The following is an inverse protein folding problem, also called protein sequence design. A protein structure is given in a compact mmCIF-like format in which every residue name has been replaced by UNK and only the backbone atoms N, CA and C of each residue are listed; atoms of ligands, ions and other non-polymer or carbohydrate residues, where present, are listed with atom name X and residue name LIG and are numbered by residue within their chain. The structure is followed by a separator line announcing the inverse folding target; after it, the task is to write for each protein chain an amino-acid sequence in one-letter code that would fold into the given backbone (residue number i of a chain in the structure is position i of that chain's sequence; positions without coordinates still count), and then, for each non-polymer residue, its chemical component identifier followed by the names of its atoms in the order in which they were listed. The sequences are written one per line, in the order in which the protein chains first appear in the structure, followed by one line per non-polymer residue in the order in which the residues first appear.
data_IF_715137528482
#
_entry.id   IF_715137528482
#
_cell.length_a   1.000
_cell.length_b   1.000
_cell.length_c   1.000
_cell.angle_alpha   90.00
_cell.angle_beta   90.00
_cell.angle_gamma   90.00
#
_symmetry.space_group_name_H-M   'P 1'
#
loop_
_entity.id
_entity.type
_entity.pdbx_description
1 polymer ?
#
# COMPACT_ATOMS: atom_id res chain seq x y z
N UNK A 1 -32.27 -49.00 15.28
CA UNK A 1 -31.37 -47.77 14.43
C UNK A 1 -30.91 -47.59 16.13
N UNK A 2 -29.67 -47.35 16.65
CA UNK A 2 -29.05 -47.47 17.86
C UNK A 2 -28.44 -45.86 17.73
N UNK A 3 -28.74 -45.18 18.51
CA UNK A 3 -28.39 -43.40 18.64
C UNK A 3 -26.61 -43.52 18.03
N UNK A 4 -25.80 -44.78 17.84
CA UNK A 4 -24.24 -44.51 17.69
C UNK A 4 -24.43 -45.06 16.25
N UNK A 5 -25.60 -45.46 15.43
CA UNK A 5 -25.40 -45.47 13.88
C UNK A 5 -25.83 -44.03 13.50
N UNK A 6 -26.22 -43.04 13.78
CA UNK A 6 -26.39 -41.71 13.76
C UNK A 6 -25.40 -40.94 13.60
N UNK A 7 -24.46 -41.18 14.44
CA UNK A 7 -23.49 -40.52 14.96
C UNK A 7 -22.08 -40.60 13.70
N UNK A 8 -22.81 -41.86 12.79
CA UNK A 8 -21.72 -41.80 11.51
C UNK A 8 -22.21 -41.56 10.40
N UNK A 9 -23.82 -40.67 9.98
CA UNK A 9 -24.60 -40.14 9.15
C UNK A 9 -23.90 -38.85 8.95
N UNK A 10 -22.40 -38.37 8.93
CA UNK A 10 -22.09 -37.16 8.56
C UNK A 10 -22.33 -36.33 7.05
N UNK A 11 -23.66 -35.83 6.76
CA UNK A 11 -23.97 -35.07 5.87
C UNK A 11 -23.65 -33.75 5.66
N UNK A 12 -22.61 -33.84 4.60
CA UNK A 12 -21.95 -32.37 3.71
C UNK A 12 -23.47 -31.79 3.31
N UNK A 13 -23.90 -30.90 3.72
CA UNK A 13 -25.05 -29.87 2.62
C UNK A 13 -24.29 -28.64 3.12
N UNK A 14 -24.13 -28.01 1.09
CA UNK A 14 -23.56 -26.91 1.25
C UNK A 14 -22.76 -26.07 2.22
N UNK A 15 -21.49 -26.91 2.02
CA UNK A 15 -20.36 -26.62 2.77
C UNK A 15 -20.35 -26.63 4.17
N UNK A 16 -21.58 -26.67 5.05
CA UNK A 16 -21.56 -27.52 6.66
C UNK A 16 -22.15 -28.88 6.75
N UNK A 17 -21.19 -29.10 7.95
CA UNK A 17 -20.89 -30.58 8.13
C UNK A 17 -21.88 -30.09 9.72
N UNK A 18 -22.93 -31.28 9.70
CA UNK A 18 -23.68 -31.39 10.73
C UNK A 18 -23.30 -32.47 11.26
N UNK A 19 -23.08 -32.31 13.15
CA UNK A 19 -22.48 -33.68 14.08
C UNK A 19 -23.69 -33.44 15.24
N UNK A 20 -24.44 -34.41 15.58
CA UNK A 20 -25.13 -34.69 16.60
C UNK A 20 -24.70 -34.90 17.62
N UNK A 21 -25.08 -33.45 18.68
CA UNK A 21 -24.12 -33.77 19.86
C UNK A 21 -25.42 -34.14 20.92
N UNK A 22 -24.85 -35.76 21.21
CA UNK A 22 -25.30 -36.40 21.97
C UNK A 22 -25.85 -35.93 23.45
N UNK A 23 -25.33 -34.67 24.02
CA UNK A 23 -26.11 -34.25 25.49
C UNK A 23 -27.43 -33.32 25.04
N UNK A 24 -28.16 -33.03 24.11
CA UNK A 24 -29.43 -32.00 23.90
C UNK A 24 -30.04 -32.31 22.68
N UNK A 25 -29.71 -33.20 22.18
CA UNK A 25 -30.63 -33.65 20.95
C UNK A 25 -30.43 -32.16 19.86
N UNK A 26 -29.57 -32.06 19.85
CA UNK A 26 -29.38 -30.68 18.86
C UNK A 26 -28.12 -30.69 18.06
N UNK A 27 -28.54 -29.80 16.98
CA UNK A 27 -27.62 -30.54 15.69
C UNK A 27 -26.56 -28.83 15.72
N UNK A 28 -25.67 -29.01 16.10
CA UNK A 28 -24.63 -28.20 15.55
C UNK A 28 -23.94 -27.86 13.91
N UNK A 29 -24.26 -26.99 13.49
CA UNK A 29 -23.72 -27.15 11.66
C UNK A 29 -22.34 -26.16 12.53
N UNK A 30 -21.23 -27.23 11.60
CA UNK A 30 -19.78 -26.63 11.45
C UNK A 30 -19.80 -25.81 10.38
N UNK A 31 -19.70 -24.69 9.95
CA UNK A 31 -18.65 -24.08 8.70
C UNK A 31 -17.67 -24.31 8.79
N UNK A 32 -17.47 -25.60 7.47
CA UNK A 32 -16.52 -25.70 6.81
C UNK A 32 -16.06 -24.47 6.14
N UNK A 33 -15.19 -23.97 5.93
CA UNK A 33 -14.22 -22.78 5.33
C UNK A 33 -14.55 -23.32 3.32
N UNK A 34 -15.21 -22.18 2.95
CA UNK A 34 -15.10 -22.46 1.47
C UNK A 34 -13.76 -22.02 0.42
N UNK A 35 -13.27 -22.89 -0.55
CA UNK A 35 -13.06 -21.99 -1.60
C UNK A 35 -12.25 -21.59 -1.67
N UNK A 36 -11.41 -20.37 -1.80
CA UNK A 36 -11.44 -18.94 -1.80
C UNK A 36 -11.18 -17.94 -0.70
N UNK A 37 -12.07 -18.39 0.98
CA UNK A 37 -12.08 -17.98 2.08
C UNK A 37 -10.36 -17.38 2.31
N UNK A 38 -10.70 -16.73 2.85
CA UNK A 38 -8.97 -15.53 3.36
C UNK A 38 -9.05 -15.60 4.81
N UNK A 39 -7.55 -15.94 5.41
CA UNK A 39 -8.02 -15.87 6.91
C UNK A 39 -6.58 -15.38 7.07
N UNK A 40 -6.28 -14.72 8.62
CA UNK A 40 -5.38 -14.40 9.33
C UNK A 40 -4.65 -15.21 10.28
N UNK A 41 -3.36 -15.81 9.98
CA UNK A 41 -2.71 -16.76 11.31
C UNK A 41 -1.36 -16.66 11.67
N UNK A 42 -1.11 -17.07 12.89
CA UNK A 42 0.18 -16.97 13.05
C UNK A 42 0.94 -18.35 12.76
N UNK A 43 0.38 -19.21 11.82
CA UNK A 43 1.30 -20.20 11.29
C UNK A 43 2.24 -19.97 10.42
N UNK A 44 3.57 -20.56 10.30
CA UNK A 44 4.34 -20.31 9.16
C UNK A 44 4.20 -20.96 7.59
N UNK A 45 3.49 -22.24 7.57
CA UNK A 45 3.19 -23.12 6.80
C UNK A 45 1.94 -23.27 6.51
N UNK A 46 1.74 -23.79 5.23
CA UNK A 46 0.35 -24.24 4.65
C UNK A 46 -0.38 -25.68 5.86
N UNK A 47 -1.54 -25.59 5.79
CA UNK A 47 -2.28 -26.34 7.10
C UNK A 47 -3.73 -26.95 6.51
N UNK A 48 -4.36 -27.88 6.83
CA UNK A 48 -5.67 -27.99 6.77
C UNK A 48 -6.14 -27.65 5.41
N UNK A 49 -5.59 -27.87 4.28
CA UNK A 49 -6.44 -27.25 2.88
C UNK A 49 -5.92 -25.41 2.97
N UNK A 50 -5.90 -24.99 4.12
CA UNK A 50 -5.38 -23.76 3.81
C UNK A 50 -3.63 -23.47 3.26
N UNK A 51 -3.67 -22.48 2.27
CA UNK A 51 -2.18 -22.25 1.39
C UNK A 51 -1.74 -20.64 1.71
N UNK A 52 -0.34 -20.63 1.90
CA UNK A 52 0.01 -19.11 2.34
C UNK A 52 -0.06 -18.38 1.21
N UNK A 53 -0.25 -16.81 1.57
CA UNK A 53 -0.76 -16.07 0.48
C UNK A 53 0.98 -15.28 0.34
N UNK A 54 2.07 -15.83 -0.33
CA UNK A 54 2.87 -15.68 -0.94
C UNK A 54 3.58 -15.57 -2.45
N UNK A 55 2.50 -15.75 -2.98
CA UNK A 55 2.69 -15.51 -4.40
C UNK A 55 3.18 -16.50 -5.60
N UNK A 56 3.95 -17.48 -4.59
CA UNK A 56 4.06 -19.06 -5.41
C UNK A 56 3.08 -19.53 -6.58
N UNK A 57 3.71 -20.39 -6.94
CA UNK A 57 2.78 -20.69 -8.20
C UNK A 57 2.04 -22.17 -7.51
N UNK A 58 1.64 -22.49 -7.91
CA UNK A 58 0.69 -24.03 -7.19
C UNK A 58 -0.04 -24.71 -8.49
N UNK A 59 -0.21 -26.14 -8.33
CA UNK A 59 -0.76 -26.82 -9.59
C UNK A 59 -2.05 -26.91 -9.80
N UNK A 60 -2.57 -26.66 -10.90
CA UNK A 60 -4.03 -26.49 -11.42
C UNK A 60 -4.56 -27.70 -11.09
N UNK A 61 -4.04 -29.08 -11.12
CA UNK A 61 -4.46 -30.20 -11.01
C UNK A 61 -4.55 -30.43 -9.63
N UNK A 62 -4.07 -30.12 -8.54
CA UNK A 62 -4.35 -30.35 -6.88
C UNK A 62 -5.01 -29.49 -6.79
N UNK A 63 -4.95 -27.99 -7.04
CA UNK A 63 -6.26 -27.08 -6.66
C UNK A 63 -7.11 -26.85 -7.46
N UNK A 64 -7.96 -27.65 -8.32
CA UNK A 64 -8.20 -27.06 -9.15
C UNK A 64 -9.77 -26.12 -9.10
N UNK A 65 -10.37 -26.60 -8.01
CA UNK A 65 -11.47 -25.51 -7.56
C UNK A 65 -10.64 -24.25 -7.15
N UNK A 66 -9.91 -24.04 -6.39
CA UNK A 66 -9.35 -22.44 -6.32
C UNK A 66 -9.04 -22.11 -7.51
N UNK A 67 -8.65 -23.03 -8.67
CA UNK A 67 -8.26 -22.38 -10.18
C UNK A 67 -9.44 -21.75 -10.85
N UNK A 68 -10.53 -22.47 -10.42
CA UNK A 68 -11.75 -22.33 -10.88
C UNK A 68 -12.80 -20.92 -10.31
N UNK A 69 -12.26 -20.68 -9.02
CA UNK A 69 -12.69 -19.62 -8.34
C UNK A 69 -11.75 -18.24 -8.41
N UNK A 70 -10.48 -18.33 -8.58
CA UNK A 70 -9.55 -17.05 -8.53
C UNK A 70 -8.82 -16.71 -9.94
N UNK A 71 -9.10 -17.98 -10.86
CA UNK A 71 -8.58 -18.06 -12.25
C UNK A 71 -6.29 -17.27 -12.33
N UNK A 72 -6.31 -16.77 -12.97
CA UNK A 72 -4.94 -16.38 -13.09
C UNK A 72 -4.82 -15.20 -12.97
N UNK A 73 -5.77 -14.66 -11.99
CA UNK A 73 -6.19 -13.01 -11.11
C UNK A 73 -4.95 -12.22 -10.71
N UNK A 74 -4.13 -13.74 -10.10
CA UNK A 74 -2.37 -12.98 -9.15
C UNK A 74 -1.21 -13.72 -10.02
N UNK A 75 -1.84 -14.13 -11.25
CA UNK A 75 -0.71 -14.57 -11.76
C UNK A 75 -1.10 -15.98 -12.72
N UNK A 76 -0.41 -16.19 -13.94
CA UNK A 76 -1.14 -17.13 -14.72
C UNK A 76 0.13 -18.59 -14.48
N UNK A 77 1.34 -18.22 -13.53
CA UNK A 77 2.57 -19.30 -13.20
C UNK A 77 3.13 -19.60 -14.15
N UNK A 78 2.99 -20.74 -14.83
CA UNK A 78 3.58 -21.50 -16.17
C UNK A 78 2.91 -21.18 -17.41
N UNK A 79 1.58 -20.69 -17.36
CA UNK A 79 0.94 -20.73 -17.94
C UNK A 79 0.15 -21.30 -18.57
N UNK A 80 -0.31 -22.75 -18.05
CA UNK A 80 -0.45 -23.83 -18.38
C UNK A 80 -1.05 -24.86 -17.24
N UNK A 81 -0.05 -25.34 -16.64
CA UNK A 81 -0.48 -26.36 -15.76
C UNK A 81 -0.65 -25.89 -14.32
N UNK A 82 0.20 -24.60 -14.06
CA UNK A 82 0.00 -23.72 -12.76
C UNK A 82 -0.62 -22.62 -12.77
N UNK A 83 -0.76 -21.60 -11.39
CA UNK A 83 -1.19 -20.48 -11.73
C UNK A 83 -0.50 -20.11 -10.10
N UNK A 84 -1.02 -18.22 -9.79
CA UNK A 84 -0.15 -18.28 -8.69
C UNK A 84 -1.21 -17.86 -7.27
N UNK A 85 -0.52 -17.96 -6.19
CA UNK A 85 -1.62 -17.75 -5.40
C UNK A 85 -1.57 -15.93 -4.89
N UNK A 86 -2.46 -15.40 -4.18
CA UNK A 86 -2.51 -13.92 -4.01
C UNK A 86 -0.53 -13.70 -3.21
N UNK A 87 0.06 -12.85 -3.07
CA UNK A 87 1.10 -11.92 -2.45
C UNK A 87 0.80 -10.88 -1.67
N UNK A 88 0.70 -11.56 -0.08
CA UNK A 88 -0.13 -11.02 0.82
C UNK A 88 1.13 -9.73 1.79
N UNK A 89 2.43 -10.76 1.64
CA UNK A 89 3.61 -10.36 1.90
C UNK A 89 4.05 -8.80 2.20
N UNK A 90 3.39 -8.44 3.74
CA UNK A 90 4.19 -7.00 3.98
C UNK A 90 2.78 -6.29 3.25
N UNK A 91 1.16 -6.58 3.30
CA UNK A 91 0.11 -5.67 2.60
C UNK A 91 -0.68 -5.81 3.86
N UNK A 92 -1.72 -4.82 3.68
CA UNK A 92 -2.66 -4.90 4.28
C UNK A 92 -3.64 -4.96 3.01
N UNK A 93 -4.69 -5.96 4.01
CA UNK A 93 -5.83 -6.57 3.02
C UNK A 93 -6.80 -5.31 2.44
N UNK A 94 -7.85 -5.03 1.28
CA UNK A 94 -8.56 -4.17 1.42
C UNK A 94 -9.66 -4.84 0.68
N UNK A 95 -10.87 -4.58 0.25
CA UNK A 95 -12.03 -4.92 -0.06
C UNK A 95 -12.30 -4.32 -1.44
N UNK A 96 -12.68 -5.16 -3.05
CA UNK A 96 -12.58 -4.22 -4.07
C UNK A 96 -13.95 -3.98 -4.33
N UNK A 97 -13.94 -3.00 -5.20
CA UNK A 97 -15.10 -2.30 -5.67
C UNK A 97 -14.80 -0.89 -5.26
N UNK A 98 -15.76 -0.34 -5.87
CA UNK A 98 -16.03 1.37 -5.93
C UNK A 98 -16.98 2.05 -4.50
N UNK A 99 -16.36 2.49 -3.21
CA UNK A 99 -16.47 2.73 -2.50
C UNK A 99 -16.90 4.46 -2.29
N UNK A 100 -17.74 4.98 -1.74
CA UNK A 100 -18.64 6.78 -2.16
C UNK A 100 -17.21 7.47 -1.74
N UNK A 101 -16.99 8.61 -2.42
CA UNK A 101 -15.81 9.12 -2.40
C UNK A 101 -14.45 8.29 -3.11
N UNK A 102 -14.26 7.10 -3.07
CA UNK A 102 -13.10 6.47 -3.51
C UNK A 102 -13.08 5.95 -4.95
N UNK A 103 -11.76 5.78 -4.95
CA UNK A 103 -11.23 5.43 -6.54
C UNK A 103 -11.58 3.87 -6.69
N UNK A 104 -12.53 3.02 -7.23
CA UNK A 104 -12.43 1.70 -7.78
C UNK A 104 -11.45 0.76 -7.34
N UNK A 105 -11.52 -0.22 -6.98
CA UNK A 105 -10.97 -1.17 -6.76
C UNK A 105 -10.78 -2.56 -7.22
N UNK A 106 -10.21 -2.89 -8.14
CA UNK A 106 -10.01 -4.23 -8.56
C UNK A 106 -9.31 -5.97 -7.79
N UNK A 107 -9.71 -6.89 -7.76
CA UNK A 107 -9.38 -8.23 -7.47
C UNK A 107 -7.60 -8.04 -7.78
N UNK A 108 -6.96 -8.03 -7.38
CA UNK A 108 -5.53 -8.48 -7.75
C UNK A 108 -4.63 -6.91 -7.75
N UNK A 109 -5.25 -5.99 -7.93
CA UNK A 109 -5.02 -4.51 -7.86
C UNK A 109 -3.93 -4.23 -6.37
N UNK A 110 -2.93 -3.59 -6.32
CA UNK A 110 -1.87 -3.25 -6.05
C UNK A 110 -1.82 -1.97 -5.94
N UNK A 111 -1.72 -1.35 -4.49
CA UNK A 111 -1.98 0.13 -4.53
C UNK A 111 -1.06 0.55 -3.33
N UNK A 112 -0.38 1.92 -3.33
CA UNK A 112 0.03 2.54 -1.83
C UNK A 112 1.45 2.13 -2.44
N UNK A 113 2.47 2.95 -1.42
CA UNK A 113 4.22 2.92 -1.89
C UNK A 113 4.41 3.01 -0.06
N UNK A 114 5.27 2.03 -0.16
CA UNK A 114 6.13 2.13 1.36
C UNK A 114 7.13 3.92 1.54
N UNK A 115 7.28 4.25 0.78
CA UNK A 115 8.39 5.42 0.90
C UNK A 115 7.97 6.30 -0.48
N UNK A 116 7.66 7.71 0.10
CA UNK A 116 7.60 8.65 -1.17
C UNK A 116 8.57 10.04 -1.00
N UNK A 117 9.34 10.26 -2.05
CA UNK A 117 9.19 11.53 -2.36
C UNK A 117 8.33 12.70 -2.76
N UNK A 118 8.73 14.06 -1.97
CA UNK A 118 7.69 14.63 -2.88
C UNK A 118 8.23 15.36 -3.98
N UNK A 119 7.26 15.69 -5.01
CA UNK A 119 7.79 16.28 -5.76
C UNK A 119 7.10 17.66 -5.91
N UNK A 120 7.29 18.35 -7.00
CA UNK A 120 7.47 20.36 -6.44
C UNK A 120 5.74 20.52 -6.57
N UNK A 121 5.04 19.76 -7.12
CA UNK A 121 3.93 19.80 -7.75
C UNK A 121 3.34 19.29 -6.70
N UNK A 122 3.50 18.21 -5.66
CA UNK A 122 2.65 18.18 -4.27
C UNK A 122 3.06 18.60 -2.96
N UNK A 123 4.13 20.29 -3.32
CA UNK A 123 4.16 20.83 -2.47
C UNK A 123 3.03 22.11 -2.65
N UNK A 124 2.53 22.49 -1.26
CA UNK A 124 1.48 23.92 -1.68
C UNK A 124 2.39 25.33 -1.85
N UNK A 125 1.44 25.78 -2.92
CA UNK A 125 2.25 26.99 -3.19
C UNK A 125 2.25 27.99 -2.00
N UNK A 126 3.50 28.06 -2.15
CA UNK A 126 3.82 29.15 -0.43
C UNK A 126 4.85 29.95 -0.91
N UNK A 127 5.31 31.46 -0.29
CA UNK A 127 6.43 32.04 -0.79
C UNK A 127 7.58 32.47 0.36
N UNK A 128 8.29 32.48 0.10
CA UNK A 128 9.59 32.79 0.75
C UNK A 128 10.12 34.93 0.87
N UNK A 129 9.55 34.97 2.19
CA UNK A 129 10.15 36.48 2.49
C UNK A 129 11.73 36.31 2.39
N UNK A 130 12.52 37.14 1.55
CA UNK A 130 13.53 37.29 1.52
C UNK A 130 13.32 38.85 2.60
N UNK A 131 14.35 38.34 3.80
CA UNK A 131 15.12 39.39 4.78
C UNK A 131 15.71 40.10 4.18
N UNK A 132 15.90 41.22 3.00
CA UNK A 132 16.92 41.85 2.42
C UNK A 132 17.26 42.12 3.71
N UNK A 133 18.45 42.00 4.95
CA UNK A 133 19.01 42.64 5.45
C UNK A 133 19.14 44.01 4.95
N UNK A 134 19.17 44.82 5.57
CA UNK A 134 19.26 46.32 5.03
C UNK A 134 21.21 46.13 4.41
N UNK A 135 21.45 45.88 3.49
CA UNK A 135 22.75 46.01 3.03
C UNK A 135 22.33 47.63 2.26
N UNK A 136 22.72 48.84 2.54
CA UNK A 136 22.82 49.51 1.77
C UNK A 136 23.82 49.34 0.71
N UNK A 137 22.71 49.88 -0.26
CA UNK A 137 23.13 49.73 -1.84
C UNK A 137 23.93 50.25 -2.12
N UNK A 138 25.37 49.89 -1.56
CA UNK A 138 26.69 50.26 -2.09
C UNK A 138 26.90 50.92 -3.81
N UNK A 139 26.62 52.03 -3.93
CA UNK A 139 26.72 52.20 -5.68
C UNK A 139 28.37 52.34 -5.77
N UNK A 140 28.27 51.06 -6.66
CA UNK A 140 30.12 50.95 -7.26
C UNK A 140 30.07 52.12 -8.02
N UNK A 141 30.68 53.12 -7.81
CA UNK A 141 31.38 53.89 -9.27
C UNK A 141 31.96 53.08 -10.46
N UNK A 142 32.18 53.66 -11.44
CA UNK A 142 32.67 53.18 -12.72
C UNK A 142 34.42 52.65 -12.66
N UNK A 143 34.77 53.32 -11.79
CA UNK A 143 36.49 52.94 -11.07
C UNK A 143 36.25 52.09 -10.18
N UNK A 144 35.75 51.30 -9.92
CA UNK A 144 35.90 50.28 -8.58
C UNK A 144 35.68 50.80 -7.53
N UNK A 145 35.66 51.64 -6.99
CA UNK A 145 35.64 52.08 -5.46
C UNK A 145 34.27 52.56 -5.00
N UNK A 146 33.93 51.86 -3.80
CA UNK A 146 32.49 51.85 -3.07
C UNK A 146 32.37 53.58 -2.31
N UNK A 147 31.94 53.93 -2.52
CA UNK A 147 31.60 55.63 -1.94
C UNK A 147 30.32 55.56 -1.09
N UNK A 148 29.84 55.67 -0.11
CA UNK A 148 28.42 55.86 0.34
C UNK A 148 27.87 57.31 -0.58
N UNK A 149 27.03 57.37 -1.60
CA UNK A 149 25.88 58.70 -1.90
C UNK A 149 26.03 59.88 -0.81
N UNK A 150 26.95 60.61 -0.50
CA UNK A 150 26.13 62.01 -0.21
C UNK A 150 25.45 62.52 -1.18
N UNK A 151 24.50 63.25 -1.24
CA UNK A 151 23.83 64.04 -2.14
C UNK A 151 24.39 64.96 -2.63
N UNK A 152 25.15 65.26 -3.85
CA UNK A 152 25.87 66.36 -3.91
C UNK A 152 24.48 67.24 -5.00
N UNK A 153 24.71 68.43 -4.34
CA UNK A 153 24.31 69.43 -4.97
C UNK A 153 24.02 70.39 -6.58
N UNK A 154 25.13 69.65 -6.75
CA UNK A 154 25.44 70.12 -8.39
C UNK A 154 25.13 69.22 -10.00
N UNK A 155 23.88 68.31 -9.77
CA UNK A 155 22.82 68.02 -10.49
C UNK A 155 23.88 67.57 -11.90
N UNK A 156 24.49 67.04 -11.96
CA UNK A 156 25.00 65.44 -12.08
C UNK A 156 24.25 64.50 -11.98
N UNK A 157 23.39 63.80 -13.00
CA UNK A 157 22.43 62.73 -12.43
C UNK A 157 24.14 61.54 -12.42
N UNK A 158 23.96 61.03 -11.45
CA UNK A 158 24.96 59.86 -11.82
C UNK A 158 24.35 58.35 -12.49
N UNK A 159 25.26 58.08 -13.17
CA UNK A 159 24.55 57.18 -14.09
C UNK A 159 24.80 55.67 -13.22
N UNK A 160 23.55 55.41 -12.63
CA UNK A 160 23.26 54.18 -11.27
C UNK A 160 23.08 52.99 -12.44
N UNK A 161 24.15 51.88 -12.96
CA UNK A 161 24.09 50.50 -13.35
C UNK A 161 23.56 50.09 -12.12
N UNK A 162 22.15 49.79 -11.69
CA UNK A 162 21.72 48.67 -10.80
C UNK A 162 21.90 47.72 -11.83
N UNK A 163 23.28 46.95 -10.99
CA UNK A 163 23.70 45.55 -11.79
C UNK A 163 22.34 44.56 -10.45
N UNK A 164 21.48 43.52 -11.53
CA UNK A 164 20.32 42.89 -10.38
C UNK A 164 21.04 42.01 -9.32
N UNK A 165 21.06 42.16 -8.37
CA UNK A 165 21.13 41.40 -7.26
C UNK A 165 20.87 39.93 -7.31
N UNK A 166 20.60 39.22 -7.64
CA UNK A 166 20.36 37.44 -7.54
C UNK A 166 20.11 37.49 -6.38
N UNK A 167 19.15 37.72 -6.08
CA UNK A 167 18.88 36.85 -4.70
C UNK A 167 19.04 35.40 -4.78
N UNK A 168 19.82 34.84 -4.24
CA UNK A 168 19.85 33.02 -4.32
C UNK A 168 19.03 32.77 -2.83
N UNK A 169 18.22 32.10 -3.05
CA UNK A 169 17.56 31.74 -2.06
C UNK A 169 17.83 30.46 -1.62
N UNK A 170 19.05 29.73 -1.10
CA UNK A 170 19.03 27.97 -0.83
C UNK A 170 18.07 27.25 -0.75
N UNK A 171 18.01 26.03 -1.72
CA UNK A 171 17.32 25.45 -1.28
C UNK A 171 17.07 24.39 -0.16
N UNK A 172 16.05 25.08 0.81
CA UNK A 172 15.50 24.31 2.04
C UNK A 172 14.99 22.98 1.93
N UNK A 173 15.75 21.78 2.79
CA UNK A 173 15.68 20.27 2.31
C UNK A 173 16.07 19.27 1.70
N UNK A 174 16.54 18.32 2.03
CA UNK A 174 17.09 16.83 1.69
C UNK A 174 16.72 15.98 0.57
N UNK A 175 15.16 16.40 -0.10
CA UNK A 175 15.12 15.51 -0.78
C UNK A 175 15.20 13.99 -0.94
N UNK A 176 15.03 13.20 0.31
CA UNK A 176 14.65 12.52 0.56
C UNK A 176 13.51 11.78 0.54
N UNK A 177 13.11 10.09 0.60
CA UNK A 177 12.32 9.61 0.61
C UNK A 177 11.80 9.51 2.27
N UNK A 178 10.53 10.29 2.16
CA UNK A 178 10.24 9.65 4.10
C UNK A 178 8.99 8.24 4.18
N UNK A 179 9.38 7.92 4.68
CA UNK A 179 7.93 6.55 5.28
C UNK A 179 6.58 6.92 5.06
N UNK A 180 5.58 6.36 4.01
CA UNK A 180 4.43 6.63 3.95
C UNK A 180 3.55 5.68 4.26
N UNK A 181 4.06 4.48 5.25
CA UNK A 181 3.47 3.89 6.10
C UNK A 181 2.87 4.63 7.34
N UNK A 182 1.43 3.86 7.61
CA UNK A 182 0.71 3.75 9.15
C UNK A 182 1.42 3.23 9.92
N UNK A 183 1.20 3.10 11.21
CA UNK A 183 1.59 1.97 11.72
C UNK A 183 1.33 1.22 11.96
N UNK A 184 1.67 -0.08 11.73
CA UNK A 184 1.34 -1.61 11.13
C UNK A 184 1.92 -2.36 12.41
N UNK A 185 1.03 -3.41 12.75
CA UNK A 185 1.26 -4.57 13.47
C UNK A 185 1.10 -5.86 12.93
N UNK A 186 2.25 -6.40 11.96
CA UNK A 186 2.06 -7.73 11.73
C UNK A 186 1.97 -9.04 12.69
N UNK A 187 0.81 -9.95 12.81
CA UNK A 187 1.17 -10.57 13.93
C UNK A 187 0.89 -12.20 13.27
N UNK A 188 0.84 -12.38 11.51
CA UNK A 188 0.90 -13.63 11.03
C UNK A 188 1.07 -13.46 9.90
N UNK A 189 0.55 -14.57 9.03
CA UNK A 189 0.75 -14.66 7.37
C UNK A 189 -1.08 -14.91 7.27
N UNK A 190 -0.99 -14.48 6.34
CA UNK A 190 -2.19 -14.46 5.45
C UNK A 190 -2.70 -15.88 4.61
N UNK A 191 -3.73 -16.61 5.08
CA UNK A 191 -4.29 -18.01 3.75
C UNK A 191 -5.21 -17.73 3.36
N UNK A 192 -5.52 -18.55 1.88
CA UNK A 192 -6.15 -18.93 1.16
C UNK A 192 -6.77 -20.29 1.41
N UNK A 193 -8.21 -20.50 1.56
CA UNK A 193 -8.61 -22.04 1.63
C UNK A 193 -8.34 -22.40 -0.09
N UNK A 194 -7.78 -23.41 -0.31
CA UNK A 194 -7.69 -24.27 -1.40
C UNK A 194 -8.33 -25.27 -2.04
N UNK A 195 -8.37 -26.14 -0.63
CA UNK A 195 -8.63 -27.44 -0.69
C UNK A 195 -9.14 -27.98 0.33
N UNK A 196 -10.38 -29.24 0.02
CA UNK A 196 -10.90 -29.94 1.71
C UNK A 196 -9.53 -31.42 1.11
N UNK A 197 -8.70 -31.61 1.89
CA UNK A 197 -8.26 -32.72 2.29
C UNK A 197 -9.03 -33.89 2.53
N UNK A 198 -8.86 -34.88 1.37
CA UNK A 198 -10.12 -36.03 2.17
C UNK A 198 -8.57 -36.96 2.55
#
# INVERSE_FOLDING_TARGET
MSKQEHAKDIRKIFGSVKIYKSAADDWVTIHSPEIGDVKHSVRSDDHAGWLKCDGRAVSRATYGDLFLTIGITFGAGNGTTTFNLPDAQGRVLGGVGTGTGLSARSQGQKVGAETHTLTSAEMPSHTHTSNAVGGSLGLIKADGSSTAIEGDSSGVEPNIFAAPVALSIDPTGGGGAHNNMQPTLFIGNVFIFGSHQV
#
